data_IF_860703658666
#
_entry.id   IF_860703658666
#
_cell.length_a   1.000
_cell.length_b   1.000
_cell.length_c   1.000
_cell.angle_alpha   90.00
_cell.angle_beta   90.00
_cell.angle_gamma   90.00
#
_symmetry.space_group_name_H-M   'P 1'
#
loop_
_entity.id
_entity.type
_entity.pdbx_description
1 polymer ?
#
# COMPACT_ATOMS: atom_id res chain seq x y z
N UNK A 1 7.43 -35.01 -1.24
CA UNK A 1 7.84 -35.74 0.15
C UNK A 1 7.26 -34.63 0.78
N UNK A 2 7.46 -35.45 2.17
CA UNK A 2 7.25 -34.51 3.28
C UNK A 2 8.10 -33.22 3.38
N UNK A 3 9.13 -32.73 3.46
CA UNK A 3 10.19 -31.83 3.22
C UNK A 3 9.56 -30.69 2.35
N UNK A 4 9.45 -31.48 1.29
CA UNK A 4 9.09 -30.08 -0.05
C UNK A 4 7.59 -29.96 0.52
N UNK A 5 6.72 -30.24 1.00
CA UNK A 5 5.11 -29.94 1.61
C UNK A 5 5.56 -29.37 2.65
N UNK A 6 6.41 -29.29 3.38
CA UNK A 6 6.90 -28.30 4.69
C UNK A 6 7.57 -26.64 4.44
N UNK A 7 8.67 -27.10 3.14
CA UNK A 7 8.77 -25.72 2.64
C UNK A 7 7.58 -25.06 2.04
N UNK A 8 6.66 -25.60 1.49
CA UNK A 8 6.03 -24.96 0.45
C UNK A 8 4.74 -24.49 1.77
N UNK A 9 4.44 -25.08 2.67
CA UNK A 9 3.62 -24.59 3.59
C UNK A 9 4.24 -23.89 4.92
N UNK A 10 5.48 -23.71 5.16
CA UNK A 10 6.08 -22.39 5.77
C UNK A 10 6.42 -21.05 5.09
N UNK A 11 6.71 -21.60 3.33
CA UNK A 11 6.71 -20.10 3.04
C UNK A 11 5.32 -19.38 2.83
N UNK A 12 3.80 -19.54 3.09
CA UNK A 12 2.71 -19.15 3.40
C UNK A 12 2.46 -18.94 4.84
N UNK A 13 3.53 -18.99 5.61
CA UNK A 13 3.43 -18.46 7.11
C UNK A 13 3.84 -17.15 6.67
N UNK A 14 2.92 -16.21 7.42
CA UNK A 14 3.63 -14.78 7.42
C UNK A 14 4.61 -14.46 8.86
N UNK A 15 5.77 -14.34 8.56
CA UNK A 15 6.62 -14.00 9.53
C UNK A 15 7.52 -12.60 9.20
N UNK A 16 7.22 -11.88 11.30
CA UNK A 16 8.12 -10.92 10.99
C UNK A 16 9.69 -10.76 10.10
N UNK A 17 10.28 -9.81 9.56
CA UNK A 17 11.58 -9.83 9.21
C UNK A 17 12.41 -9.13 9.93
N UNK A 18 13.38 -10.08 10.91
CA UNK A 18 14.61 -9.03 12.12
C UNK A 18 15.50 -9.11 11.42
N UNK A 19 16.58 -8.14 11.98
CA UNK A 19 17.71 -7.93 11.77
C UNK A 19 18.29 -8.69 13.44
N UNK A 20 19.28 -9.52 13.20
CA UNK A 20 19.99 -9.84 14.40
C UNK A 20 21.39 -9.78 14.15
N UNK A 21 21.50 -8.44 15.45
CA UNK A 21 23.26 -8.27 15.16
C UNK A 21 23.44 -8.31 16.45
N UNK A 22 25.13 -8.54 16.86
CA UNK A 22 25.50 -8.47 18.10
C UNK A 22 27.87 -7.85 17.51
N UNK A 23 27.92 -7.39 18.49
CA UNK A 23 28.85 -6.78 18.78
C UNK A 23 29.95 -6.67 20.06
N UNK A 24 31.07 -6.84 20.11
CA UNK A 24 31.84 -6.75 20.88
C UNK A 24 33.22 -7.79 21.02
N UNK A 25 33.96 -8.63 22.04
CA UNK A 25 35.43 -8.83 21.58
C UNK A 25 36.02 -9.73 20.83
N UNK A 26 34.17 -10.24 20.11
CA UNK A 26 34.16 -11.23 19.04
C UNK A 26 34.10 -10.53 17.54
N UNK A 27 34.32 -9.59 17.55
CA UNK A 27 33.52 -8.68 16.04
C UNK A 27 32.64 -8.15 16.19
N UNK A 28 31.90 -7.42 15.39
CA UNK A 28 30.09 -7.28 14.91
C UNK A 28 29.68 -8.40 13.78
N UNK A 29 28.82 -8.82 14.03
CA UNK A 29 28.51 -9.19 13.23
C UNK A 29 26.38 -9.17 13.08
N UNK A 30 26.26 -9.63 11.92
CA UNK A 30 24.48 -10.03 11.62
C UNK A 30 23.85 -10.46 10.58
N UNK A 31 22.68 -10.98 10.86
CA UNK A 31 21.92 -11.20 9.69
C UNK A 31 20.15 -11.20 9.93
N UNK A 32 19.76 -11.59 8.73
CA UNK A 32 18.17 -11.56 8.28
C UNK A 32 18.19 -12.86 8.58
N UNK A 33 16.91 -12.87 9.63
CA UNK A 33 16.13 -13.99 9.76
C UNK A 33 14.48 -13.77 9.90
N UNK A 34 13.78 -15.01 9.81
CA UNK A 34 11.85 -14.38 9.85
C UNK A 34 11.83 -15.10 11.07
N UNK A 35 12.01 -15.89 11.99
CA UNK A 35 11.99 -16.82 13.36
C UNK A 35 12.39 -16.27 14.67
N UNK A 36 11.34 -15.44 15.26
CA UNK A 36 11.53 -14.75 16.36
C UNK A 36 9.91 -14.94 16.94
N UNK A 37 10.08 -15.39 18.14
CA UNK A 37 9.06 -15.36 18.76
C UNK A 37 9.42 -14.78 20.38
N UNK A 38 8.31 -13.75 21.23
CA UNK A 38 8.25 -13.92 22.83
C UNK A 38 8.56 -15.73 23.24
N UNK A 39 9.19 -15.57 24.33
CA UNK A 39 9.30 -16.90 25.33
C UNK A 39 8.12 -16.67 26.88
N UNK A 40 8.53 -15.24 27.63
CA UNK A 40 8.03 -14.86 28.51
C UNK A 40 8.01 -13.39 28.60
N UNK A 41 6.81 -12.84 29.19
CA UNK A 41 6.58 -11.58 29.38
C UNK A 41 6.47 -11.18 30.79
N UNK A 42 6.60 -12.48 31.83
CA UNK A 42 5.51 -12.62 32.92
C UNK A 42 6.34 -11.70 34.05
N UNK A 43 7.75 -11.76 33.73
CA UNK A 43 8.96 -11.26 34.80
C UNK A 43 9.10 -9.75 34.37
N UNK A 44 10.31 -10.12 35.42
CA UNK A 44 10.49 -8.27 35.41
C UNK A 44 11.47 -8.15 33.67
N UNK A 45 12.01 -9.02 33.43
CA UNK A 45 12.84 -9.34 32.38
C UNK A 45 12.77 -10.27 31.13
N UNK A 46 11.79 -9.95 30.11
CA UNK A 46 10.93 -10.16 28.97
C UNK A 46 11.63 -11.05 28.34
N UNK A 47 11.47 -12.25 28.03
CA UNK A 47 12.81 -12.95 26.84
C UNK A 47 12.33 -13.60 25.65
N UNK A 48 12.85 -13.55 24.99
CA UNK A 48 12.41 -13.64 23.19
C UNK A 48 13.63 -14.88 22.71
N UNK A 49 12.52 -15.64 21.63
CA UNK A 49 13.68 -16.05 21.37
C UNK A 49 14.13 -15.97 19.25
N UNK A 50 15.23 -16.32 19.09
CA UNK A 50 15.19 -16.29 17.43
C UNK A 50 16.11 -17.46 16.84
N UNK A 51 16.07 -17.99 15.96
CA UNK A 51 16.75 -18.88 15.11
C UNK A 51 17.53 -18.54 14.13
N UNK A 52 18.71 -19.03 14.25
CA UNK A 52 20.12 -18.49 13.44
C UNK A 52 20.65 -19.51 12.85
N UNK A 53 20.83 -19.83 11.59
CA UNK A 53 21.27 -20.62 10.95
C UNK A 53 22.93 -20.86 11.19
N UNK A 54 23.69 -22.28 11.71
CA UNK A 54 24.97 -22.19 12.24
C UNK A 54 25.86 -21.96 10.78
N UNK A 55 25.65 -21.97 9.78
CA UNK A 55 26.87 -21.20 8.91
C UNK A 55 26.88 -19.97 9.13
N UNK A 56 26.11 -19.11 9.51
CA UNK A 56 26.13 -18.08 9.59
C UNK A 56 27.08 -16.95 10.14
N UNK A 57 27.58 -16.22 9.61
CA UNK A 57 28.92 -15.50 10.69
C UNK A 57 28.55 -15.07 11.81
N UNK A 58 27.26 -14.41 11.75
CA UNK A 58 26.69 -13.75 12.80
C UNK A 58 26.48 -14.76 13.92
N UNK A 59 25.89 -16.06 13.53
CA UNK A 59 26.19 -17.26 14.95
C UNK A 59 27.13 -17.12 15.62
N UNK A 60 28.41 -17.59 15.71
CA UNK A 60 29.55 -18.19 16.54
C UNK A 60 30.05 -16.39 16.75
N UNK A 61 29.64 -15.46 16.49
CA UNK A 61 30.26 -14.12 17.24
C UNK A 61 28.87 -13.95 18.25
N UNK A 62 27.69 -14.39 18.10
CA UNK A 62 26.66 -14.12 19.05
C UNK A 62 26.97 -14.94 20.56
N UNK A 63 27.42 -16.32 19.74
CA UNK A 63 27.86 -16.89 20.77
C UNK A 63 28.66 -16.44 21.80
N UNK A 64 29.95 -16.02 21.42
CA UNK A 64 31.25 -15.40 21.69
C UNK A 64 31.05 -14.18 22.32
N UNK A 65 30.25 -13.44 21.72
CA UNK A 65 29.48 -12.11 22.45
C UNK A 65 28.72 -11.92 23.76
N UNK A 66 28.27 -13.17 23.55
CA UNK A 66 27.22 -13.45 25.02
C UNK A 66 25.45 -11.92 24.90
N UNK A 67 26.00 -11.58 23.62
CA UNK A 67 24.92 -10.25 23.79
C UNK A 67 23.94 -10.28 21.87
N UNK A 68 22.88 -10.05 22.03
CA UNK A 68 22.94 -9.66 20.70
C UNK A 68 21.43 -8.79 20.61
N UNK A 69 21.62 -7.41 19.54
CA UNK A 69 19.72 -6.97 19.25
C UNK A 69 19.44 -7.76 18.19
N UNK A 70 17.67 -7.36 18.83
CA UNK A 70 16.98 -7.91 17.19
C UNK A 70 15.99 -6.83 17.23
N UNK A 71 16.44 -6.41 15.79
CA UNK A 71 15.74 -5.04 15.33
C UNK A 71 14.49 -4.90 14.09
N UNK A 72 13.65 -4.92 14.77
CA UNK A 72 12.50 -5.40 13.70
C UNK A 72 12.06 -4.52 12.32
N UNK A 73 12.18 -4.60 11.13
CA UNK A 73 11.94 -3.70 10.22
C UNK A 73 11.07 -3.18 10.05
N UNK A 74 11.00 -1.87 9.48
CA UNK A 74 9.72 -1.45 8.51
C UNK A 74 9.95 -1.70 7.32
N UNK A 75 8.62 -1.60 6.53
CA UNK A 75 8.12 -2.72 5.16
C UNK A 75 9.10 -1.33 4.05
N UNK A 76 9.59 -0.25 4.83
CA UNK A 76 10.17 0.72 3.26
C UNK A 76 11.46 0.15 3.48
N UNK A 77 12.15 -0.65 4.58
CA UNK A 77 13.47 -1.07 5.05
C UNK A 77 13.66 -2.97 4.21
N UNK A 78 13.10 -3.39 3.43
CA UNK A 78 13.49 -4.50 2.44
C UNK A 78 14.65 -4.69 2.19
N UNK A 79 15.00 -3.82 1.49
CA UNK A 79 16.82 -3.95 1.53
C UNK A 79 17.24 -3.76 2.19
N UNK A 80 17.43 -3.32 3.31
CA UNK A 80 18.36 -3.62 4.31
C UNK A 80 18.14 -5.43 4.88
N UNK A 81 16.98 -5.81 4.71
CA UNK A 81 17.27 -7.34 4.98
C UNK A 81 17.84 -7.83 3.96
N UNK A 82 17.52 -7.54 2.31
CA UNK A 82 18.42 -8.41 1.56
C UNK A 82 19.75 -8.01 1.81
N UNK A 83 20.25 -6.74 2.26
CA UNK A 83 22.27 -6.79 2.42
C UNK A 83 22.15 -7.67 3.44
N UNK A 84 21.56 -7.77 4.94
CA UNK A 84 22.06 -8.83 5.96
C UNK A 84 21.80 -10.34 5.58
N UNK A 85 20.71 -10.52 4.53
CA UNK A 85 21.05 -11.84 3.73
C UNK A 85 21.62 -12.11 2.43
N UNK A 86 22.64 -11.33 3.08
CA UNK A 86 23.91 -11.27 1.80
C UNK A 86 23.32 -11.09 0.01
N UNK A 87 21.85 -10.83 -0.02
CA UNK A 87 21.26 -11.14 -1.41
C UNK A 87 21.95 -9.56 -1.73
N UNK A 88 22.56 -8.87 -1.14
CA UNK A 88 22.79 -7.18 -1.86
C UNK A 88 24.35 -7.24 -1.13
N UNK A 89 24.95 -6.73 -1.77
CA UNK A 89 26.58 -6.29 -1.19
C UNK A 89 26.46 -4.21 -1.12
N UNK A 90 27.27 -3.98 -0.08
CA UNK A 90 27.70 -2.69 0.20
C UNK A 90 29.26 -2.44 -0.53
N UNK A 91 29.42 -1.31 -0.68
CA UNK A 91 30.44 -0.92 -1.48
C UNK A 91 31.76 -1.62 -0.64
N UNK A 92 32.00 -1.37 0.41
CA UNK A 92 33.02 -2.33 1.13
C UNK A 92 32.80 -3.53 1.72
N UNK A 93 31.45 -4.02 1.14
CA UNK A 93 30.94 -5.44 1.71
C UNK A 93 31.03 -5.56 3.46
N UNK A 94 31.00 -4.34 3.99
CA UNK A 94 30.68 -4.13 5.78
C UNK A 94 29.06 -4.27 5.68
N UNK A 95 28.20 -4.88 6.12
CA UNK A 95 26.76 -4.41 5.81
C UNK A 95 25.82 -3.55 7.05
N UNK A 96 27.16 -3.26 7.43
CA UNK A 96 26.53 -2.02 8.69
C UNK A 96 26.92 -1.06 8.16
N UNK A 97 27.47 -0.74 7.03
CA UNK A 97 27.01 0.98 6.16
C UNK A 97 25.53 1.39 5.48
N UNK A 98 24.84 -0.48 5.92
CA UNK A 98 23.53 -0.21 5.32
C UNK A 98 22.82 0.10 6.46
N UNK A 99 22.35 1.36 6.29
CA UNK A 99 21.40 1.70 8.37
C UNK A 99 22.26 2.73 8.78
N UNK A 100 21.82 3.23 9.93
CA UNK A 100 22.39 4.08 11.43
C UNK A 100 22.10 3.33 12.45
N UNK A 101 22.97 3.68 12.96
CA UNK A 101 23.12 2.50 13.97
C UNK A 101 23.02 2.78 15.16
N UNK A 102 22.43 2.38 16.38
CA UNK A 102 22.96 3.10 17.74
C UNK A 102 23.22 1.99 18.78
N UNK A 103 23.99 2.56 19.85
CA UNK A 103 24.47 1.39 21.02
C UNK A 103 23.56 1.48 22.01
N UNK A 104 22.70 0.44 22.67
CA UNK A 104 22.35 0.32 23.31
C UNK A 104 22.91 -0.28 25.11
N UNK A 105 22.05 -1.19 25.33
CA UNK A 105 22.20 -1.04 26.82
C UNK A 105 23.74 -2.46 27.11
N UNK A 106 23.62 -3.61 25.83
CA UNK A 106 24.61 -4.52 25.85
C UNK A 106 25.43 -4.26 24.95
N UNK A 107 25.51 -2.89 24.52
CA UNK A 107 26.43 -3.07 23.63
C UNK A 107 26.13 -3.60 21.74
N UNK A 108 25.27 -4.49 21.79
CA UNK A 108 25.11 -4.72 20.40
C UNK A 108 24.20 -3.96 19.50
N UNK A 109 24.30 -3.33 18.25
CA UNK A 109 23.69 -2.59 17.54
C UNK A 109 22.45 -2.51 17.37
N UNK A 110 21.83 -1.43 17.49
CA UNK A 110 20.57 -1.43 17.27
C UNK A 110 20.01 -0.90 16.32
N UNK A 111 19.81 -0.77 14.97
CA UNK A 111 19.04 0.06 14.07
C UNK A 111 18.25 1.57 14.58
N UNK A 112 19.07 2.84 14.47
CA UNK A 112 18.58 3.67 15.24
C UNK A 112 16.69 3.69 14.03
N UNK A 113 16.25 4.08 13.00
CA UNK A 113 15.08 4.09 12.42
C UNK A 113 14.35 2.56 12.30
N UNK A 114 14.61 1.95 12.75
CA UNK A 114 14.01 0.48 12.70
C UNK A 114 12.21 0.65 13.70
N UNK A 115 11.39 -0.37 12.92
CA UNK A 115 10.14 -0.58 14.05
C UNK A 115 10.46 -0.42 15.50
N UNK A 116 11.20 -1.69 15.79
CA UNK A 116 11.59 -1.90 17.30
C UNK A 116 13.01 -2.13 17.38
N UNK A 117 13.67 -2.29 18.70
CA UNK A 117 14.71 -2.90 18.76
C UNK A 117 14.76 -3.10 20.35
N UNK A 118 14.97 -5.04 20.44
CA UNK A 118 15.31 -5.69 21.55
C UNK A 118 16.76 -5.49 21.84
N UNK A 119 17.09 -5.20 22.55
CA UNK A 119 18.57 -5.51 23.36
C UNK A 119 18.43 -6.48 24.06
N UNK A 120 19.62 -7.66 24.26
CA UNK A 120 19.43 -8.70 25.10
C UNK A 120 20.77 -9.61 25.01
N UNK A 121 20.59 -9.87 26.56
CA UNK A 121 21.63 -10.69 26.86
C UNK A 121 21.26 -12.07 26.47
N UNK A 122 22.00 -13.27 25.63
CA UNK A 122 22.00 -14.37 25.67
C UNK A 122 22.30 -15.13 27.39
N UNK A 123 20.52 -16.06 26.95
CA UNK A 123 20.74 -16.78 28.06
C UNK A 123 20.76 -18.31 27.57
N UNK A 124 20.00 -18.79 26.51
CA UNK A 124 20.66 -20.34 26.29
C UNK A 124 20.47 -20.36 24.57
N UNK A 125 21.55 -21.25 24.25
CA UNK A 125 21.90 -21.26 22.71
C UNK A 125 21.91 -22.88 22.60
N UNK A 126 20.86 -23.33 21.54
CA UNK A 126 20.81 -25.22 21.64
C UNK A 126 20.70 -25.06 20.31
N UNK A 127 21.58 -25.48 19.61
CA UNK A 127 21.82 -26.71 17.95
C UNK A 127 21.03 -27.70 17.83
N UNK A 128 20.02 -26.87 17.12
CA UNK A 128 18.96 -28.15 16.58
C UNK A 128 18.84 -28.06 15.08
N UNK A 129 19.19 -29.12 14.21
CA UNK A 129 19.55 -29.39 13.28
C UNK A 129 20.55 -28.55 12.80
N UNK A 130 19.90 -28.18 11.62
CA UNK A 130 21.12 -26.54 11.23
C UNK A 130 20.86 -24.97 11.80
N UNK A 131 20.14 -25.44 12.83
CA UNK A 131 20.15 -23.25 13.32
C UNK A 131 20.24 -23.59 14.89
N UNK A 132 21.10 -22.45 15.71
CA UNK A 132 20.99 -22.24 16.50
C UNK A 132 19.39 -21.79 17.24
N UNK A 133 18.61 -22.19 17.93
CA UNK A 133 17.64 -21.43 18.91
C UNK A 133 18.27 -20.61 19.72
N UNK A 134 18.27 -19.47 19.69
CA UNK A 134 18.69 -18.39 21.01
C UNK A 134 17.86 -17.92 21.78
N UNK A 135 17.45 -18.23 22.91
CA UNK A 135 16.82 -17.26 24.29
C UNK A 135 18.05 -16.31 24.94
N UNK A 136 17.09 -15.22 24.46
CA UNK A 136 17.89 -13.82 25.61
C UNK A 136 16.61 -12.97 26.33
N UNK A 137 17.26 -12.93 27.23
CA UNK A 137 16.87 -11.18 28.17
C UNK A 137 16.68 -10.39 27.64
N UNK A 138 15.44 -9.60 27.62
CA UNK A 138 15.39 -7.87 26.98
C UNK A 138 15.83 -7.14 27.81
N UNK A 139 17.09 -6.49 28.17
CA UNK A 139 17.52 -5.52 28.73
C UNK A 139 17.14 -3.99 28.19
N UNK A 140 16.89 -3.50 27.09
CA UNK A 140 16.55 -2.46 27.07
C UNK A 140 15.44 -2.51 25.83
N UNK A 141 14.61 -1.95 25.59
CA UNK A 141 13.55 -2.05 23.68
C UNK A 141 13.46 -0.58 23.92
N UNK A 142 13.42 -0.32 22.41
CA UNK A 142 13.26 0.75 22.05
C UNK A 142 11.69 0.67 20.87
N UNK A 143 10.79 1.28 21.50
CA UNK A 143 9.90 1.19 20.21
C UNK A 143 9.32 2.07 19.44
N UNK A 144 9.35 2.01 18.18
CA UNK A 144 8.98 3.46 17.52
C UNK A 144 7.54 3.67 17.35
N UNK A 145 7.18 4.84 17.70
CA UNK A 145 5.83 5.65 18.19
C UNK A 145 4.76 5.05 16.61
N UNK A 146 4.83 4.70 15.13
CA UNK A 146 4.40 4.23 14.22
C UNK A 146 5.31 3.96 13.17
N UNK A 147 4.28 2.91 11.80
CA UNK A 147 4.89 2.18 11.11
C UNK A 147 4.40 0.37 10.97
N UNK A 148 4.40 0.33 9.66
CA UNK A 148 4.00 -1.14 9.38
C UNK A 148 5.49 -2.03 9.68
N UNK A 149 5.30 -3.29 9.97
CA UNK A 149 6.65 -3.98 10.06
C UNK A 149 6.48 -4.33 8.50
N UNK A 150 8.18 -5.07 8.29
CA UNK A 150 8.56 -5.74 7.42
C UNK A 150 8.14 -7.17 7.23
N UNK A 151 6.78 -7.83 6.96
CA UNK A 151 6.57 -8.69 6.50
C UNK A 151 7.13 -10.16 5.73
N UNK A 152 7.36 -10.83 5.78
CA UNK A 152 7.73 -12.23 4.35
C UNK A 152 6.77 -13.35 4.56
N UNK A 153 6.14 -12.97 3.76
CA UNK A 153 5.52 -14.84 3.35
C UNK A 153 5.37 -15.06 1.65
N UNK A 154 4.81 -15.91 1.22
CA UNK A 154 4.55 -16.31 0.40
C UNK A 154 6.05 -16.54 -0.80
N UNK A 155 6.82 -16.37 -0.28
CA UNK A 155 8.51 -15.97 -0.64
C UNK A 155 8.50 -14.63 -1.25
N UNK A 156 7.64 -13.85 -0.58
CA UNK A 156 7.95 -11.66 -1.23
C UNK A 156 7.49 -11.59 0.22
N UNK A 157 8.30 -9.89 0.37
CA UNK A 157 7.90 -8.73 1.30
C UNK A 157 6.97 -8.44 0.96
N UNK A 158 6.24 -7.73 2.38
CA UNK A 158 4.75 -7.60 1.95
C UNK A 158 4.92 -6.33 3.61
N UNK A 159 3.51 -5.99 3.80
CA UNK A 159 3.20 -5.01 4.88
C UNK A 159 1.90 -5.73 5.76
N UNK A 160 1.85 -5.69 6.54
CA UNK A 160 0.50 -6.37 7.33
C UNK A 160 -0.57 -5.65 7.25
N UNK A 161 -1.52 -5.88 6.66
CA UNK A 161 -3.32 -4.86 6.63
C UNK A 161 -3.77 -5.49 8.07
N UNK A 162 -4.46 -4.77 8.27
CA UNK A 162 -5.12 -4.87 9.44
C UNK A 162 -6.41 -5.62 8.94
N UNK A 163 -6.66 -6.30 9.24
CA UNK A 163 -7.72 -7.48 9.16
C UNK A 163 -9.10 -7.12 9.90
N UNK A 164 -9.84 -6.06 9.86
CA UNK A 164 -10.90 -5.45 11.03
C UNK A 164 -11.05 -6.04 11.83
N UNK A 165 -11.07 -5.60 13.14
CA UNK A 165 -11.61 -5.74 14.32
C UNK A 165 -10.59 -6.53 15.59
N UNK A 166 -10.72 -5.02 16.76
CA UNK A 166 -9.95 -4.65 17.81
C UNK A 166 -10.06 -3.82 18.02
N UNK A 167 -10.33 -2.39 18.58
CA UNK A 167 -9.75 -1.18 18.75
C UNK A 167 -8.49 -1.62 19.46
N UNK A 168 -7.47 -1.13 18.73
CA UNK A 168 -6.15 -0.33 19.73
C UNK A 168 -6.37 -0.41 20.92
N UNK A 169 -6.00 -0.37 21.58
CA UNK A 169 -6.22 0.14 23.57
C UNK A 169 -6.22 1.70 23.43
N UNK A 170 -7.26 1.98 23.85
CA UNK A 170 -7.27 3.60 23.93
C UNK A 170 -5.81 3.92 25.24
N UNK A 171 -5.01 4.10 25.36
CA UNK A 171 -4.29 5.03 25.78
C UNK A 171 -4.82 6.13 26.36
N UNK A 172 -5.32 6.41 27.59
CA UNK A 172 -6.04 7.34 27.62
C UNK A 172 -4.58 8.03 27.90
N UNK A 173 -5.31 9.34 27.10
CA UNK A 173 -4.33 10.43 26.68
C UNK A 173 -4.82 11.59 28.32
N UNK A 174 -3.67 11.65 28.79
CA UNK A 174 -4.23 12.85 29.65
C UNK A 174 -4.07 14.32 28.98
N UNK A 175 -5.24 15.12 29.53
CA UNK A 175 -5.51 16.19 29.07
C UNK A 175 -4.91 16.96 29.25
N UNK A 176 -4.40 17.74 27.74
CA UNK A 176 -4.21 19.38 27.74
C UNK A 176 -3.42 19.53 26.55
N UNK A 177 -3.58 18.64 25.41
CA UNK A 177 -3.08 19.41 24.14
C UNK A 177 -4.36 18.75 23.26
N UNK A 178 -5.00 19.35 23.08
CA UNK A 178 -6.23 19.36 21.46
C UNK A 178 -5.59 18.92 20.53
N UNK A 179 -4.76 17.15 20.25
CA UNK A 179 -4.64 16.37 19.68
C UNK A 179 -5.60 16.78 18.09
N UNK A 180 -5.61 17.27 17.45
CA UNK A 180 -6.77 17.16 15.92
C UNK A 180 -6.47 16.03 15.69
N UNK A 181 -7.68 15.06 15.36
CA UNK A 181 -7.26 13.29 15.04
C UNK A 181 -7.34 13.73 13.67
N UNK A 182 -6.27 13.05 13.03
CA UNK A 182 -5.33 13.39 11.47
C UNK A 182 -7.06 13.07 10.40
N UNK A 183 -7.35 14.09 9.78
CA UNK A 183 -8.30 13.78 8.84
C UNK A 183 -8.09 12.35 7.49
N UNK A 184 -8.50 11.31 7.90
CA UNK A 184 -7.60 10.67 7.11
C UNK A 184 -8.66 10.23 6.43
N UNK A 185 -8.65 10.03 5.11
CA UNK A 185 -9.62 9.61 3.66
C UNK A 185 -8.83 8.55 2.57
N UNK A 186 -9.50 8.39 1.93
CA UNK A 186 -9.64 7.18 1.31
C UNK A 186 -9.79 7.62 -0.59
N UNK A 187 -8.92 7.03 -1.31
CA UNK A 187 -9.15 7.63 -2.78
C UNK A 187 -9.04 6.37 -3.55
N UNK A 188 -9.57 6.34 -4.65
CA UNK A 188 -9.53 4.76 -5.50
C UNK A 188 -8.23 5.27 -6.67
N UNK A 189 -7.63 4.43 -6.62
CA UNK A 189 -6.08 3.83 -6.83
C UNK A 189 -6.08 4.74 -8.33
N UNK A 190 -6.93 4.66 -9.20
CA UNK A 190 -7.08 5.10 -10.43
C UNK A 190 -7.49 7.03 -10.83
N UNK A 191 -8.08 7.27 -9.62
CA UNK A 191 -7.51 8.62 -9.44
C UNK A 191 -6.49 9.42 -8.73
N UNK A 192 -6.60 8.68 -7.94
CA UNK A 192 -5.42 9.48 -5.98
C UNK A 192 -4.50 10.53 -6.98
N UNK A 193 -3.74 10.00 -7.94
CA UNK A 193 -2.38 10.64 -8.63
C UNK A 193 -2.98 11.94 -8.91
N UNK A 194 -4.24 11.97 -9.95
CA UNK A 194 -4.76 13.38 -10.61
C UNK A 194 -5.40 13.97 -10.22
N UNK A 195 -6.00 13.91 -8.50
CA UNK A 195 -7.24 14.60 -8.17
C UNK A 195 -6.32 14.88 -6.49
N UNK A 196 -5.64 13.48 -5.73
CA UNK A 196 -5.44 14.22 -4.28
C UNK A 196 -4.43 15.55 -4.32
N UNK A 197 -3.47 14.95 -5.17
CA UNK A 197 -1.73 15.90 -5.01
C UNK A 197 -2.86 17.56 -4.92
N UNK A 198 -3.60 17.89 -6.34
CA UNK A 198 -4.22 19.11 -6.11
C UNK A 198 -4.75 20.10 -4.59
N UNK A 199 -5.74 19.06 -4.49
CA UNK A 199 -6.67 19.09 -4.05
C UNK A 199 -6.03 19.07 -2.50
N UNK A 200 -5.48 18.34 -1.99
CA UNK A 200 -4.29 18.46 -0.38
C UNK A 200 -3.48 19.98 -0.90
N UNK A 201 -3.14 20.34 -1.94
CA UNK A 201 -2.11 21.43 -1.73
C UNK A 201 -3.01 22.78 -1.70
N UNK A 202 -4.05 22.66 -2.18
CA UNK A 202 -5.47 23.63 -1.82
C UNK A 202 -5.63 24.03 -0.08
N UNK A 203 -6.07 22.39 0.04
CA UNK A 203 -6.61 22.34 1.61
C UNK A 203 -5.50 22.98 2.29
N UNK A 204 -4.28 22.37 2.55
CA UNK A 204 -3.47 22.67 2.93
C UNK A 204 -2.93 24.10 3.25
N UNK A 205 -2.96 25.07 1.84
CA UNK A 205 -2.68 26.94 1.87
C UNK A 205 -3.82 27.04 2.60
N UNK A 206 -5.29 26.65 2.90
CA UNK A 206 -6.44 27.33 3.44
C UNK A 206 -6.30 26.50 5.43
N UNK A 207 -5.52 25.37 5.17
CA UNK A 207 -5.76 24.99 6.53
C UNK A 207 -4.20 24.40 7.34
N UNK A 208 -3.63 25.57 7.31
CA UNK A 208 -1.77 24.94 7.18
C UNK A 208 -1.64 23.91 8.04
N UNK A 209 -2.72 23.64 9.46
CA UNK A 209 -1.81 23.19 10.83
C UNK A 209 -3.00 22.05 10.91
N UNK A 210 -3.50 21.74 9.44
CA UNK A 210 -4.47 20.14 9.12
C UNK A 210 -3.84 19.09 8.95
N UNK A 211 -3.13 17.72 9.65
CA UNK A 211 -3.12 16.28 9.90
C UNK A 211 -3.99 15.95 8.74
N UNK A 212 -3.45 15.54 7.70
CA UNK A 212 -4.02 14.93 6.38
C UNK A 212 -3.33 13.97 6.15
N UNK A 213 -4.11 12.35 5.77
CA UNK A 213 -3.62 11.25 5.27
C UNK A 213 -4.31 10.85 4.44
N UNK A 214 -4.08 9.90 3.27
CA UNK A 214 -4.45 9.52 2.33
C UNK A 214 -4.08 8.13 2.11
N UNK A 215 -5.51 7.30 2.00
CA UNK A 215 -5.31 5.96 1.42
C UNK A 215 -5.67 5.50 0.09
N UNK A 216 -4.77 4.85 -0.98
CA UNK A 216 -4.84 4.61 -2.02
C UNK A 216 -5.77 3.14 -1.59
N UNK A 217 -6.70 3.06 -2.42
CA UNK A 217 -7.27 1.51 -2.71
C UNK A 217 -7.92 1.06 -3.66
N UNK A 218 -8.67 -0.11 -3.85
CA UNK A 218 -9.65 -0.48 -4.58
C UNK A 218 -10.64 -0.10 -4.15
N UNK A 219 -11.98 -0.22 -4.43
CA UNK A 219 -13.17 0.14 -3.83
C UNK A 219 -13.63 -0.85 -2.37
N UNK A 220 -13.45 -2.49 -2.18
CA UNK A 220 -13.53 -3.23 -1.89
C UNK A 220 -12.38 -2.97 -0.33
N UNK A 221 -11.34 -2.52 -0.76
CA UNK A 221 -10.54 -2.35 0.28
C UNK A 221 -10.74 -0.54 0.98
N UNK A 222 -11.40 0.56 0.45
CA UNK A 222 -12.19 1.60 0.71
C UNK A 222 -12.88 1.00 1.67
N UNK A 223 -14.31 0.70 0.85
CA UNK A 223 -15.44 0.34 1.57
C UNK A 223 -15.04 -0.43 3.37
N UNK A 224 -13.79 -1.23 3.64
CA UNK A 224 -13.40 -2.22 4.79
C UNK A 224 -12.87 -0.80 5.22
N UNK A 225 -11.98 -0.20 4.79
CA UNK A 225 -11.80 0.93 5.73
C UNK A 225 -12.72 2.11 6.70
N UNK A 226 -13.63 2.57 5.47
CA UNK A 226 -14.63 3.12 6.42
C UNK A 226 -15.33 2.03 6.84
N UNK A 227 -15.80 1.09 6.87
CA UNK A 227 -16.22 0.30 8.35
C UNK A 227 -15.70 0.31 9.09
N UNK A 228 -14.60 -0.11 9.10
CA UNK A 228 -13.70 0.15 10.10
C UNK A 228 -13.19 1.16 11.17
N UNK A 229 -13.83 2.55 10.43
CA UNK A 229 -13.19 3.78 10.87
C UNK A 229 -11.72 4.19 10.99
N UNK A 230 -10.94 3.98 10.02
CA UNK A 230 -9.95 4.05 9.69
C UNK A 230 -9.62 5.17 8.50
N UNK A 231 -10.53 5.05 7.84
CA UNK A 231 -11.12 6.41 7.06
C UNK A 231 -12.16 6.88 7.01
N UNK A 232 -12.62 8.60 7.42
CA UNK A 232 -13.85 9.18 7.23
C UNK A 232 -14.54 9.51 6.33
N UNK A 233 -14.06 8.99 5.56
CA UNK A 233 -14.59 9.21 3.97
C UNK A 233 -13.43 8.51 2.82
N UNK A 234 -14.45 8.16 1.61
CA UNK A 234 -13.48 8.06 0.55
C UNK A 234 -14.24 8.44 -0.77
N UNK A 235 -13.51 8.64 -1.35
CA UNK A 235 -13.27 9.43 -3.01
C UNK A 235 -13.64 7.97 -4.04
N UNK A 236 -14.24 7.59 -4.65
CA UNK A 236 -14.35 6.40 -5.36
C UNK A 236 -15.88 6.80 -6.37
N UNK A 237 -15.97 5.78 -7.23
CA UNK A 237 -17.49 5.25 -7.60
C UNK A 237 -18.63 4.79 -6.74
N UNK A 238 -19.71 5.18 -7.27
CA UNK A 238 -20.92 4.93 -6.92
C UNK A 238 -21.65 3.34 -7.05
N UNK A 239 -20.83 2.39 -7.65
CA UNK A 239 -21.40 1.50 -7.98
C UNK A 239 -21.39 0.16 -7.14
N UNK A 240 -22.32 -0.70 -7.37
CA UNK A 240 -22.00 -1.84 -6.53
C UNK A 240 -21.99 -1.68 -4.96
N UNK A 241 -22.64 -0.36 -4.46
CA UNK A 241 -22.80 -0.20 -2.90
C UNK A 241 -24.04 -0.98 -2.56
N UNK A 242 -23.51 -1.13 -1.02
CA UNK A 242 -24.32 -1.71 0.09
C UNK A 242 -24.93 -0.67 0.76
N UNK A 243 -26.63 -0.55 1.53
CA UNK A 243 -27.02 0.63 2.43
C UNK A 243 -26.87 1.08 3.16
N UNK A 244 -25.52 0.55 4.27
CA UNK A 244 -24.53 1.02 5.34
C UNK A 244 -23.93 2.52 4.79
N UNK A 245 -23.77 2.77 3.13
CA UNK A 245 -22.74 3.36 2.63
C UNK A 245 -23.64 4.66 2.20
N UNK A 246 -23.62 5.85 2.59
CA UNK A 246 -24.26 7.08 2.23
C UNK A 246 -23.24 7.40 1.09
N UNK A 247 -24.02 7.85 0.10
CA UNK A 247 -23.49 8.38 -1.22
C UNK A 247 -23.87 9.45 -1.57
N UNK A 248 -22.84 10.67 -2.07
CA UNK A 248 -22.78 12.04 -2.18
C UNK A 248 -22.03 11.88 -3.36
N UNK A 249 -23.05 12.10 -4.53
CA UNK A 249 -22.69 12.77 -5.83
C UNK A 249 -21.79 13.91 -5.77
N UNK A 250 -20.72 13.69 -7.32
CA UNK A 250 -19.81 14.78 -7.51
C UNK A 250 -20.19 14.77 -8.85
N UNK A 251 -20.11 14.17 -10.03
CA UNK A 251 -19.55 14.02 -11.42
C UNK A 251 -19.65 13.04 -11.80
N UNK A 252 -20.96 12.85 -13.10
CA UNK A 252 -20.63 12.07 -13.87
C UNK A 252 -19.82 11.62 -14.78
N UNK A 253 -19.03 10.49 -14.60
CA UNK A 253 -17.58 10.43 -15.75
C UNK A 253 -17.87 9.52 -16.70
N UNK A 254 -18.02 10.04 -18.13
CA UNK A 254 -18.39 9.76 -19.26
C UNK A 254 -16.66 8.47 -19.51
N UNK A 255 -16.69 6.92 -19.84
CA UNK A 255 -15.72 6.26 -20.08
C UNK A 255 -15.30 6.49 -21.74
N UNK A 256 -14.18 6.35 -21.76
CA UNK A 256 -13.45 6.45 -23.10
C UNK A 256 -12.88 5.33 -23.43
N UNK A 257 -12.47 5.30 -24.91
CA UNK A 257 -11.61 4.52 -25.80
C UNK A 257 -10.01 4.94 -25.38
N UNK A 258 -9.19 4.51 -25.06
CA UNK A 258 -7.71 4.50 -25.03
C UNK A 258 -7.13 3.50 -25.99
N UNK A 259 -6.34 4.43 -27.21
CA UNK A 259 -5.96 3.32 -28.04
C UNK A 259 -4.06 4.31 -28.14
N UNK A 260 -3.80 3.03 -28.86
CA UNK A 260 -2.37 3.49 -29.29
C UNK A 260 -2.33 4.25 -30.21
N UNK A 261 -1.44 5.30 -30.85
CA UNK A 261 -1.26 6.94 -31.28
C UNK A 261 -1.72 6.57 -32.71
N UNK A 262 -1.00 4.87 -33.16
CA UNK A 262 -1.22 5.07 -34.47
C UNK A 262 -2.14 3.94 -34.96
N UNK A 263 -3.08 3.58 -33.67
CA UNK A 263 -3.86 2.53 -34.28
C UNK A 263 -5.18 3.07 -35.54
N UNK A 264 -5.81 2.29 -36.04
CA UNK A 264 -6.31 2.18 -37.24
C UNK A 264 -7.59 3.26 -36.60
N UNK A 265 -8.26 3.14 -35.84
CA UNK A 265 -9.35 3.49 -34.98
C UNK A 265 -9.16 4.87 -34.44
N UNK A 266 -8.11 5.62 -34.26
CA UNK A 266 -7.11 6.56 -33.42
C UNK A 266 -7.67 7.99 -34.51
N UNK A 267 -7.97 7.87 -35.61
CA UNK A 267 -8.26 9.15 -36.56
C UNK A 267 -9.89 9.54 -36.49
N UNK A 268 -10.78 8.39 -35.79
CA UNK A 268 -11.95 8.65 -35.76
C UNK A 268 -12.16 9.68 -34.75
N UNK A 269 -13.40 10.34 -34.69
CA UNK A 269 -14.12 11.33 -33.84
C UNK A 269 -14.54 10.96 -32.39
N UNK A 270 -14.89 9.36 -33.23
CA UNK A 270 -16.18 8.61 -31.70
C UNK A 270 -15.68 7.07 -32.27
N UNK A 271 -14.99 6.05 -31.18
CA UNK A 271 -15.18 4.58 -31.45
C UNK A 271 -16.34 4.08 -31.05
N UNK A 272 -16.76 2.83 -31.82
CA UNK A 272 -17.68 1.79 -31.73
C UNK A 272 -17.27 1.02 -30.59
N UNK A 273 -18.21 0.04 -29.57
CA UNK A 273 -17.91 -0.97 -29.22
C UNK A 273 -18.10 -2.37 -29.84
N UNK A 274 -18.81 -2.06 -31.35
CA UNK A 274 -18.55 -3.34 -32.01
C UNK A 274 -17.43 -3.40 -32.68
N UNK A 275 -16.66 -2.49 -32.85
CA UNK A 275 -15.22 -2.37 -33.76
C UNK A 275 -14.40 -2.76 -32.80
N UNK A 276 -14.65 -2.91 -31.94
CA UNK A 276 -13.83 -3.18 -30.62
C UNK A 276 -13.51 -4.27 -29.74
N UNK A 277 -14.83 -5.14 -30.04
CA UNK A 277 -15.29 -6.19 -29.72
C UNK A 277 -14.24 -7.52 -30.05
N UNK A 278 -13.86 -7.79 -31.29
CA UNK A 278 -12.87 -8.55 -31.74
C UNK A 278 -11.63 -8.04 -31.62
N UNK A 279 -11.27 -7.07 -31.32
CA UNK A 279 -9.80 -6.20 -30.41
C UNK A 279 -9.63 -7.14 -29.46
N UNK A 280 -7.80 -6.93 -29.20
CA UNK A 280 -7.60 -7.26 -28.04
C UNK A 280 -7.97 -5.99 -26.75
N UNK A 281 -8.04 -6.40 -25.60
CA UNK A 281 -8.53 -5.59 -24.38
C UNK A 281 -7.97 -5.83 -23.23
N UNK A 282 -6.92 -4.53 -23.44
CA UNK A 282 -6.20 -4.83 -21.76
C UNK A 282 -7.28 -4.10 -20.26
N UNK A 283 -7.84 -4.65 -19.91
CA UNK A 283 -8.65 -4.31 -18.78
C UNK A 283 -8.15 -4.35 -17.51
N UNK A 284 -8.83 -3.11 -16.65
CA UNK A 284 -8.12 -2.53 -15.55
C UNK A 284 -8.64 -3.29 -14.78
N UNK A 285 -8.43 -4.02 -13.87
CA UNK A 285 -8.72 -5.10 -13.21
C UNK A 285 -8.77 -4.66 -11.31
N UNK A 286 -9.86 -4.15 -11.21
CA UNK A 286 -10.01 -3.40 -9.92
C UNK A 286 -11.30 -2.77 -9.85
N UNK A 287 -11.91 -3.42 -8.88
CA UNK A 287 -12.99 -3.21 -8.44
C UNK A 287 -13.61 -1.24 -8.51
N UNK A 288 -14.75 -0.81 -8.66
CA UNK A 288 -15.55 -1.28 -9.68
C UNK A 288 -15.30 -1.39 -11.12
N UNK A 289 -14.15 -0.91 -11.97
CA UNK A 289 -13.76 -0.66 -13.19
C UNK A 289 -14.00 -2.02 -13.72
N UNK A 290 -13.43 -3.20 -13.47
CA UNK A 290 -13.39 -4.78 -13.62
C UNK A 290 -14.48 -5.54 -14.28
N UNK A 291 -15.79 -4.34 -13.19
CA UNK A 291 -17.28 -4.89 -13.71
C UNK A 291 -17.99 -4.36 -14.93
N UNK A 292 -17.64 -2.81 -14.69
CA UNK A 292 -17.66 -1.52 -15.47
C UNK A 292 -17.99 -1.73 -16.89
N UNK A 293 -16.59 -1.89 -17.22
CA UNK A 293 -16.34 -2.16 -18.52
C UNK A 293 -16.66 -3.35 -19.67
N UNK A 294 -16.36 -4.13 -18.87
CA UNK A 294 -17.18 -5.64 -19.75
C UNK A 294 -18.61 -5.43 -19.73
N UNK A 295 -19.25 -4.90 -18.81
CA UNK A 295 -20.60 -4.17 -18.66
C UNK A 295 -21.29 -3.45 -19.58
N UNK A 296 -20.51 -2.55 -19.66
CA UNK A 296 -20.66 -1.45 -21.22
C UNK A 296 -21.23 -2.57 -22.98
N UNK A 297 -20.34 -3.60 -23.21
CA UNK A 297 -20.47 -4.54 -24.11
C UNK A 297 -21.16 -5.46 -24.22
N UNK A 298 -21.98 -5.85 -22.87
CA UNK A 298 -22.74 -6.56 -22.66
C UNK A 298 -23.89 -5.88 -22.97
N UNK A 299 -24.05 -4.60 -22.20
CA UNK A 299 -25.51 -3.69 -22.73
C UNK A 299 -25.86 -3.40 -23.94
N UNK A 300 -25.00 -3.66 -24.88
CA UNK A 300 -24.85 -4.16 -26.65
C UNK A 300 -24.99 -4.98 -27.26
N UNK A 301 -24.94 -6.46 -26.43
CA UNK A 301 -25.25 -7.51 -26.74
C UNK A 301 -23.99 -8.23 -27.29
N UNK A 302 -22.63 -7.67 -26.52
CA UNK A 302 -21.18 -7.66 -27.47
C UNK A 302 -20.30 -8.50 -26.31
N UNK A 303 -19.59 -9.30 -26.22
CA UNK A 303 -18.46 -9.49 -25.38
C UNK A 303 -16.86 -8.85 -25.81
N UNK A 304 -16.55 -8.66 -24.43
CA UNK A 304 -15.04 -7.74 -25.57
C UNK A 304 -13.84 -9.02 -25.11
N UNK A 305 -12.93 -9.18 -25.98
CA UNK A 305 -12.00 -9.83 -26.20
C UNK A 305 -10.83 -9.45 -25.50
N UNK A 306 -10.96 -9.89 -23.44
CA UNK A 306 -9.96 -9.45 -22.83
C UNK A 306 -8.61 -10.26 -22.96
N UNK A 307 -7.55 -9.89 -23.71
CA UNK A 307 -6.29 -10.21 -23.87
C UNK A 307 -5.32 -9.99 -22.43
N UNK A 308 -5.34 -9.27 -21.66
CA UNK A 308 -4.52 -8.72 -21.25
C UNK A 308 -5.43 -8.27 -19.63
N UNK A 309 -4.89 -8.21 -18.36
CA UNK A 309 -5.46 -7.73 -17.33
C UNK A 309 -4.13 -6.95 -16.34
N UNK A 310 -4.74 -6.21 -15.24
CA UNK A 310 -4.03 -5.16 -14.45
C UNK A 310 -4.61 -4.44 -13.77
N UNK A 311 -3.95 -4.59 -12.36
CA UNK A 311 -4.75 -3.47 -11.36
C UNK A 311 -4.40 -2.03 -11.62
N UNK A 312 -3.02 -2.14 -12.39
CA UNK A 312 -2.77 -0.82 -12.33
C UNK A 312 -3.03 0.20 -13.34
N UNK A 313 -3.30 1.39 -12.93
CA UNK A 313 -3.98 2.26 -14.25
C UNK A 313 -2.80 2.59 -15.16
N UNK A 314 -1.70 3.05 -14.53
CA UNK A 314 -0.72 3.56 -16.06
C UNK A 314 -0.24 2.42 -16.27
N UNK A 315 0.09 0.52 -16.02
CA UNK A 315 0.77 -0.43 -16.52
C UNK A 315 -0.48 -0.60 -17.88
N UNK A 316 -2.08 -0.47 -17.83
CA UNK A 316 -2.60 -0.55 -18.42
C UNK A 316 -2.43 0.31 -19.88
N UNK A 317 -2.23 1.46 -19.65
CA UNK A 317 -2.31 2.53 -20.34
C UNK A 317 -0.80 2.51 -20.88
N UNK A 318 0.42 1.83 -20.77
CA UNK A 318 1.82 1.58 -21.05
C UNK A 318 1.45 0.22 -22.10
N UNK A 319 0.82 -0.51 -21.64
CA UNK A 319 0.34 -1.54 -22.84
C UNK A 319 -0.46 -1.22 -23.69
N UNK A 320 -1.13 -0.19 -23.49
CA UNK A 320 -2.37 0.38 -25.01
C UNK A 320 -0.75 0.95 -25.69
N UNK A 321 -0.28 2.33 -24.99
CA UNK A 321 0.86 2.56 -25.65
C UNK A 321 1.90 1.65 -26.36
N UNK A 322 2.23 0.47 -26.16
CA UNK A 322 3.22 -0.31 -26.69
C UNK A 322 2.04 -1.21 -27.78
N UNK A 323 1.22 -0.80 -27.80
CA UNK A 323 0.26 -2.06 -28.73
C UNK A 323 -0.44 -3.80 -28.68
N UNK A 324 -0.79 -3.38 -27.31
CA UNK A 324 -0.95 -5.13 -27.00
C UNK A 324 -2.25 -4.62 -26.95
N UNK A 325 -3.34 -3.74 -27.63
CA UNK A 325 -4.34 -3.71 -27.32
C UNK A 325 -5.24 -2.07 -27.65
N UNK A 326 -6.15 -2.18 -26.77
CA UNK A 326 -7.22 -0.66 -26.26
C UNK A 326 -7.80 -1.55 -25.03
N UNK A 327 -7.86 0.12 -24.04
CA UNK A 327 -8.80 -0.22 -22.56
C UNK A 327 -10.19 0.82 -22.94
N UNK A 328 -10.41 0.62 -22.07
CA UNK A 328 -11.71 1.09 -21.48
C UNK A 328 -11.16 2.00 -20.03
N UNK A 329 -11.93 3.23 -20.12
CA UNK A 329 -10.98 4.00 -18.66
C UNK A 329 -12.13 5.08 -18.37
N UNK A 330 -12.31 5.33 -17.06
CA UNK A 330 -12.93 6.40 -17.05
C UNK A 330 -12.31 7.95 -16.92
N UNK A 331 -11.15 7.27 -15.57
CA UNK A 331 -10.00 8.95 -15.36
C UNK A 331 -9.08 9.33 -16.51
N UNK A 332 -9.39 10.61 -17.16
CA UNK A 332 -8.47 11.14 -17.91
C UNK A 332 -7.25 11.89 -17.87
N UNK A 333 -5.93 11.43 -17.47
CA UNK A 333 -5.16 12.36 -17.63
C UNK A 333 -5.09 13.22 -18.60
N UNK A 334 -4.34 14.70 -18.30
CA UNK A 334 -3.83 15.62 -19.40
C UNK A 334 -2.82 14.75 -20.14
N UNK A 335 -1.73 14.28 -19.82
CA UNK A 335 -0.83 13.66 -20.70
C UNK A 335 -1.28 12.66 -21.70
N UNK A 336 -1.10 12.94 -22.96
CA UNK A 336 -1.43 11.56 -24.13
C UNK A 336 -0.28 10.89 -24.11
N UNK A 337 0.68 11.06 -23.06
CA UNK A 337 1.80 10.12 -23.13
C UNK A 337 2.32 9.04 -21.85
N UNK A 338 2.38 8.02 -22.15
CA UNK A 338 2.53 6.87 -20.81
C UNK A 338 3.51 7.15 -19.70
N UNK A 339 4.28 6.61 -19.23
CA UNK A 339 5.26 6.89 -17.99
C UNK A 339 6.65 6.13 -19.18
N UNK A 340 6.41 5.40 -19.95
CA UNK A 340 7.24 4.56 -20.92
C UNK A 340 7.48 5.71 -21.79
N UNK A 341 7.07 6.37 -22.06
CA UNK A 341 6.84 7.76 -23.16
C UNK A 341 6.28 7.08 -24.42
N UNK A 342 5.74 6.15 -24.25
CA UNK A 342 4.54 5.73 -25.67
C UNK A 342 3.48 7.15 -26.01
N UNK A 343 3.03 7.39 -27.03
CA UNK A 343 1.54 8.25 -27.25
C UNK A 343 0.58 7.11 -27.36
N UNK A 344 -0.36 7.80 -26.88
CA UNK A 344 -1.59 6.99 -26.59
C UNK A 344 -2.84 8.36 -27.21
N UNK A 345 -3.91 7.66 -27.36
CA UNK A 345 -5.38 8.38 -28.03
C UNK A 345 -6.48 8.40 -27.59
N UNK A 346 -7.21 9.54 -26.63
CA UNK A 346 -8.23 8.78 -26.23
C UNK A 346 -9.37 9.45 -26.81
N UNK A 347 -10.78 8.55 -27.61
CA UNK A 347 -11.88 8.82 -27.84
C UNK A 347 -12.64 8.38 -27.46
N UNK A 348 -13.87 9.09 -27.76
CA UNK A 348 -15.26 9.18 -26.64
C UNK A 348 -15.90 7.34 -27.62
N UNK A 349 -16.58 7.49 -26.86
CA UNK A 349 -17.50 5.89 -27.66
C UNK A 349 -18.45 6.45 -28.46
N UNK A 350 -18.24 5.64 -29.07
CA UNK A 350 -19.77 6.23 -30.12
C UNK A 350 -21.22 6.16 -29.97
N UNK A 351 -21.12 4.81 -28.66
CA UNK A 351 -22.64 4.18 -28.22
C UNK A 351 -22.71 5.23 -26.78
N UNK A 352 -24.18 5.72 -26.82
CA UNK A 352 -24.95 6.05 -25.41
C UNK A 352 -24.59 5.28 -24.88
N UNK A 353 -23.86 5.09 -23.63
CA UNK A 353 -23.47 4.41 -22.34
C UNK A 353 -23.76 5.22 -20.91
N UNK A 354 -24.07 4.03 -20.13
CA UNK A 354 -23.82 4.91 -18.74
C UNK A 354 -22.51 5.41 -18.37
N UNK A 355 -22.93 6.37 -17.91
CA UNK A 355 -21.50 7.06 -16.69
C UNK A 355 -21.22 6.54 -15.53
N UNK A 356 -20.07 6.45 -15.28
CA UNK A 356 -19.88 6.07 -14.09
C UNK A 356 -19.87 7.27 -13.28
N UNK A 357 -20.69 6.86 -11.87
CA UNK A 357 -20.70 8.36 -10.98
C UNK A 357 -19.73 8.58 -9.62
N UNK A 358 -18.88 9.30 -10.07
CA UNK A 358 -18.47 9.72 -9.07
C UNK A 358 -18.67 10.19 -7.90
N UNK A 359 -18.15 10.22 -6.58
CA UNK A 359 -19.18 9.92 -5.65
C UNK A 359 -17.77 10.09 -4.16
N UNK A 360 -18.65 10.74 -2.83
CA UNK A 360 -17.43 10.69 -1.63
C UNK A 360 -19.15 9.45 -0.81
N UNK A 361 -17.80 8.80 -0.61
CA UNK A 361 -18.50 7.47 0.30
C UNK A 361 -18.23 8.04 1.80
N UNK A 362 -19.52 7.63 2.29
CA UNK A 362 -19.49 7.69 3.75
C UNK A 362 -20.06 7.12 4.12
N UNK A 363 -19.70 5.95 5.59
CA UNK A 363 -20.86 5.34 6.25
C UNK A 363 -22.27 5.84 6.85
N UNK A 364 -23.28 5.14 7.09
CA UNK A 364 -24.62 6.35 7.70
C UNK A 364 -24.16 6.62 9.09
N UNK A 365 -24.39 7.75 9.81
CA UNK A 365 -24.56 8.08 11.24
C UNK A 365 -23.33 8.32 11.35
N UNK A 366 -22.15 7.81 10.60
CA UNK A 366 -20.22 8.20 11.03
C UNK A 366 -20.08 10.03 11.36
N UNK A 367 -20.06 9.55 12.98
CA UNK A 367 -19.34 11.15 12.94
C UNK A 367 -18.21 11.58 12.44
N UNK A 368 -18.08 12.89 11.68
CA UNK A 368 -17.05 13.26 11.08
C UNK A 368 -16.31 14.32 11.96
N UNK A 369 -14.89 14.67 11.49
CA UNK A 369 -14.40 15.93 12.03
C UNK A 369 -14.54 17.08 11.65
N UNK A 370 -14.29 18.41 11.80
CA UNK A 370 -14.68 19.31 10.98
C UNK A 370 -13.62 19.27 10.12
N UNK A 371 -12.48 18.91 9.90
CA UNK A 371 -11.58 18.71 8.89
C UNK A 371 -12.23 18.10 7.73
N UNK A 372 -12.59 16.93 8.07
CA UNK A 372 -13.24 15.92 6.67
C UNK A 372 -14.45 16.50 6.45
N UNK A 373 -15.13 16.99 7.12
CA UNK A 373 -16.01 17.78 6.67
C UNK A 373 -15.66 19.06 5.37
N UNK A 374 -14.50 19.87 6.00
CA UNK A 374 -14.29 20.46 5.15
C UNK A 374 -13.18 20.07 3.96
N UNK A 375 -12.95 19.08 3.75
CA UNK A 375 -12.63 18.53 3.24
C UNK A 375 -13.50 18.06 1.84
N UNK A 376 -14.26 17.41 2.35
CA UNK A 376 -15.55 17.19 1.47
C UNK A 376 -16.28 18.20 1.11
N UNK A 377 -16.71 19.39 1.61
CA UNK A 377 -16.68 20.77 1.02
C UNK A 377 -15.97 21.39 -0.36
N UNK A 378 -14.22 21.22 -0.05
CA UNK A 378 -13.55 21.23 -1.32
C UNK A 378 -13.89 20.43 -2.06
N UNK A 379 -13.92 18.96 -1.84
CA UNK A 379 -14.27 18.30 -3.42
C UNK A 379 -15.65 18.20 -3.87
N UNK A 380 -16.87 18.85 -3.19
CA UNK A 380 -17.92 19.03 -3.84
C UNK A 380 -18.06 20.39 -4.60
N UNK A 381 -16.82 21.46 -3.94
CA UNK A 381 -16.54 22.64 -4.51
C UNK A 381 -15.93 22.81 -5.86
N UNK A 382 -14.70 21.68 -6.52
CA UNK A 382 -14.04 21.28 -7.81
C UNK A 382 -14.36 20.42 -8.18
N UNK A 383 -15.35 19.74 -7.79
CA UNK A 383 -15.57 17.79 -8.91
C UNK A 383 -17.23 17.89 -8.59
N UNK A 384 -18.02 18.68 -7.82
CA UNK A 384 -19.13 18.57 -7.73
C UNK A 384 -20.02 19.12 -9.00
N UNK A 385 -21.25 18.75 -9.16
CA UNK A 385 -21.96 19.91 -10.46
C UNK A 385 -22.25 21.13 -10.02
N UNK A 386 -21.73 22.14 -11.43
CA UNK A 386 -21.55 23.42 -11.54
C UNK A 386 -23.45 23.82 -10.66
N UNK A 387 -23.28 25.12 -10.03
CA UNK A 387 -24.45 25.20 -9.69
C UNK A 387 -25.38 26.27 -10.78
N UNK A 388 -26.23 25.93 -10.93
CA UNK A 388 -27.26 26.08 -12.28
C UNK A 388 -27.41 27.30 -12.57
N UNK A 389 -26.44 28.28 -12.05
CA UNK A 389 -26.92 29.36 -12.63
C UNK A 389 -25.25 30.08 -13.09
N UNK A 390 -24.31 28.86 -13.42
CA UNK A 390 -23.01 29.24 -13.66
C UNK A 390 -23.16 28.47 -15.11
N UNK A 391 -24.27 28.32 -15.64
CA UNK A 391 -24.12 27.39 -17.14
C UNK A 391 -24.03 28.34 -18.63
N UNK A 392 -22.91 29.44 -18.28
CA UNK A 392 -22.78 29.70 -19.87
C UNK A 392 -21.32 29.58 -19.90
N UNK A 393 -20.86 28.87 -20.87
CA UNK A 393 -19.52 28.68 -21.25
C UNK A 393 -18.40 28.17 -20.94
N UNK A 394 -18.19 27.03 -20.80
CA UNK A 394 -16.95 26.45 -20.80
C UNK A 394 -16.76 24.46 -21.05
N UNK A 395 -16.17 24.62 -22.47
CA UNK A 395 -16.34 23.58 -22.38
C UNK A 395 -15.49 22.31 -21.77
N UNK A 396 -15.81 21.26 -22.45
CA UNK A 396 -15.71 19.59 -21.11
C UNK A 396 -13.95 19.45 -20.52
N UNK A 397 -14.67 19.76 -19.35
CA UNK A 397 -13.72 19.52 -18.24
C UNK A 397 -12.76 18.64 -18.41
N UNK A 398 -11.20 19.36 -18.74
CA UNK A 398 -10.19 18.47 -18.87
C UNK A 398 -9.78 18.36 -16.97
N UNK A 399 -9.93 16.69 -16.97
CA UNK A 399 -8.87 16.48 -15.65
C UNK A 399 -7.08 16.38 -16.25
#
# INVERSE_FOLDING_TARGET
MIRDKFIDGMSRAAASVVLVTTDGEHGRAGVTVSAMASVSADSAQPSLLVCVHQRSPAAPAILANGVFCVNLLRDSQAWLSDTFAGRRTTETGDKFEAGQWVTLATGAPALADGLVAFDCTLRMATLYGSHYILVGEVEQAVVAEHGPALVYANRAYGSPVALGGAPASRREASSDDALVDPAVFGCFSPLAPYTVPRLLAEFLDHHPNADVRVVEGDQAQLLRLLRTGEIGFALSYADGLSDDVEVQHLADVAPYVLLPALHPLAGQPAVSLTALAHEPMVLLDVAPSREYFPALFAGQGLTPRIAYRSPSFEMVRSMVGNGLGYALLGTKPASSTTYDGRAVVARPIAEQVAPSRLAVLTLRGARRSAETDALIGLLRMRLGPEPAAARRKVGPTTW
#
